data_IF_801590276768
#
_entry.id   IF_801590276768
#
_cell.length_a   1.000
_cell.length_b   1.000
_cell.length_c   1.000
_cell.angle_alpha   90.00
_cell.angle_beta   90.00
_cell.angle_gamma   90.00
#
_symmetry.space_group_name_H-M   'P 1'
#
loop_
_entity.id
_entity.type
_entity.pdbx_description
1 polymer ?
#
# COMPACT_ATOMS: atom_id res chain seq x y z
N UNK A 1 0.97 12.82 -14.19
CA UNK A 1 0.45 13.03 -13.14
C UNK A 1 1.11 11.98 -11.55
N UNK A 2 0.67 13.02 -10.90
CA UNK A 2 1.83 12.99 -9.74
C UNK A 2 0.84 12.35 -8.84
N UNK A 3 0.53 10.84 -8.43
CA UNK A 3 -0.54 10.45 -7.25
C UNK A 3 0.09 10.58 -5.85
N UNK A 4 1.11 10.66 -5.40
CA UNK A 4 2.06 10.41 -4.35
C UNK A 4 0.96 11.45 -3.50
N UNK A 5 1.21 10.65 -2.19
CA UNK A 5 0.76 11.24 -0.73
C UNK A 5 1.83 10.51 -0.01
N UNK A 6 1.74 11.55 1.54
CA UNK A 6 2.81 11.32 2.99
C UNK A 6 3.20 9.69 2.55
N UNK A 7 2.01 8.72 2.90
CA UNK A 7 1.94 7.54 3.31
C UNK A 7 2.21 6.42 1.73
N UNK A 8 2.36 7.24 0.86
CA UNK A 8 2.44 6.18 -0.54
C UNK A 8 3.40 7.04 -1.50
N UNK A 9 4.86 6.33 -1.64
CA UNK A 9 5.53 7.34 -2.66
C UNK A 9 5.60 6.24 -3.87
N UNK A 10 6.09 7.24 -5.03
CA UNK A 10 6.19 6.35 -6.31
C UNK A 10 7.28 7.14 -6.93
N UNK A 11 7.79 6.07 -7.79
CA UNK A 11 8.59 6.44 -8.63
C UNK A 11 9.02 5.80 -9.72
N UNK A 12 9.29 5.89 -10.60
CA UNK A 12 9.55 5.16 -12.11
C UNK A 12 11.11 5.21 -12.34
N UNK A 13 11.25 4.14 -12.29
CA UNK A 13 13.12 4.04 -12.90
C UNK A 13 13.16 3.08 -13.60
N UNK A 14 14.09 2.95 -14.82
CA UNK A 14 14.56 1.82 -15.60
C UNK A 14 13.28 0.84 -15.80
N UNK A 15 11.85 1.24 -16.37
CA UNK A 15 10.67 0.51 -16.65
C UNK A 15 10.13 0.33 -15.74
N UNK A 16 10.48 0.34 -14.42
CA UNK A 16 10.24 0.14 -13.23
C UNK A 16 9.30 0.99 -12.16
N UNK A 17 8.05 0.51 -11.84
CA UNK A 17 7.35 2.07 -10.98
C UNK A 17 7.58 0.97 -9.67
N UNK A 18 8.12 1.88 -8.82
CA UNK A 18 8.10 1.41 -7.51
C UNK A 18 7.40 2.11 -6.74
N UNK A 19 6.35 1.62 -5.78
CA UNK A 19 5.81 2.30 -4.74
C UNK A 19 6.68 1.73 -3.75
N UNK A 20 6.86 2.50 -2.47
CA UNK A 20 6.79 2.55 -1.64
C UNK A 20 5.96 2.92 -0.37
N UNK A 21 5.55 2.63 0.79
CA UNK A 21 4.57 2.10 1.81
C UNK A 21 4.83 2.95 2.41
N UNK A 22 4.58 4.11 2.95
CA UNK A 22 5.83 4.74 4.00
C UNK A 22 4.86 5.61 5.22
N UNK A 23 4.24 4.30 5.79
CA UNK A 23 3.68 4.77 7.66
C UNK A 23 4.26 3.60 8.60
N UNK A 24 5.36 3.52 9.04
CA UNK A 24 6.48 2.83 9.48
C UNK A 24 5.95 2.80 10.86
N UNK A 25 4.95 4.22 11.35
CA UNK A 25 5.05 3.98 12.97
C UNK A 25 3.26 3.15 13.12
N UNK A 26 2.61 2.50 11.85
CA UNK A 26 1.30 1.71 11.98
C UNK A 26 1.60 0.43 11.28
N UNK A 27 3.21 0.48 11.09
CA UNK A 27 3.29 -1.00 10.11
C UNK A 27 3.10 -0.76 9.14
N UNK A 28 2.97 0.05 8.21
CA UNK A 28 2.35 0.00 6.94
C UNK A 28 0.93 0.04 7.15
N UNK A 29 0.14 -0.29 7.58
CA UNK A 29 -1.42 -0.10 7.83
C UNK A 29 -2.45 0.59 6.84
N UNK A 30 -3.23 0.29 6.13
CA UNK A 30 -3.61 0.66 4.99
C UNK A 30 -4.62 1.62 5.59
N UNK A 31 -4.78 3.04 5.31
CA UNK A 31 -5.56 4.24 5.09
C UNK A 31 -6.76 4.15 4.01
N UNK A 32 -7.73 4.76 4.25
CA UNK A 32 -8.10 4.81 2.64
C UNK A 32 -7.71 5.73 1.81
N UNK A 33 -7.02 7.04 1.78
CA UNK A 33 -6.27 7.84 1.27
C UNK A 33 -4.76 6.40 0.56
N UNK A 34 -4.45 5.98 1.20
CA UNK A 34 -3.23 5.11 1.07
C UNK A 34 -4.17 4.10 -0.38
N UNK A 35 -5.00 3.42 -0.34
CA UNK A 35 -5.84 2.31 -0.95
C UNK A 35 -6.31 3.22 -2.07
N UNK A 36 -6.55 4.71 -2.30
CA UNK A 36 -7.36 5.45 -3.50
C UNK A 36 -5.81 5.77 -4.04
N UNK A 37 -5.09 6.00 -3.48
CA UNK A 37 -3.17 6.71 -4.02
C UNK A 37 -2.70 5.18 -4.80
N UNK A 38 -3.27 4.03 -4.23
CA UNK A 38 -1.92 2.83 -4.97
C UNK A 38 -3.52 2.28 -6.25
N UNK A 39 -4.61 2.55 -6.24
CA UNK A 39 -5.51 2.50 -7.34
C UNK A 39 -5.16 3.43 -8.68
N UNK A 40 -5.37 4.81 -8.26
CA UNK A 40 -4.75 5.65 -8.75
C UNK A 40 -3.43 5.04 -9.31
N UNK A 41 -2.38 5.17 -8.96
CA UNK A 41 -0.96 4.57 -9.27
C UNK A 41 -1.12 3.07 -10.29
N UNK A 42 -2.11 2.41 -9.83
CA UNK A 42 -1.92 0.76 -10.61
C UNK A 42 -2.61 1.60 -11.86
N UNK A 43 -3.60 2.04 -12.10
CA UNK A 43 -4.23 2.46 -13.40
C UNK A 43 -3.98 3.31 -14.11
N UNK A 44 -3.08 4.44 -13.43
CA UNK A 44 -1.96 4.94 -14.51
C UNK A 44 -0.61 4.44 -15.02
N UNK A 45 -0.52 3.08 -13.93
CA UNK A 45 0.98 2.90 -14.63
C UNK A 45 0.56 1.84 -15.56
N UNK A 46 -0.63 1.42 -15.23
CA UNK A 46 -1.24 -0.16 -16.61
C UNK A 46 -1.19 0.23 -17.72
N UNK A 47 -1.30 1.70 -17.93
CA UNK A 47 -1.59 2.49 -19.56
C UNK A 47 -0.30 2.94 -19.88
N UNK A 48 0.60 3.36 -19.14
CA UNK A 48 1.77 3.84 -19.15
C UNK A 48 3.05 2.75 -19.89
N UNK A 49 3.68 3.09 -20.92
CA UNK A 49 4.25 2.12 -21.77
C UNK A 49 6.09 2.67 -21.29
N UNK A 50 6.11 4.01 -20.61
CA UNK A 50 7.26 3.80 -19.46
C UNK A 50 7.61 2.56 -18.51
N UNK A 51 6.40 2.14 -18.28
CA UNK A 51 6.25 1.08 -16.88
C UNK A 51 6.01 -0.68 -17.28
N UNK A 52 7.24 -1.03 -17.43
CA UNK A 52 7.71 -2.48 -17.83
C UNK A 52 6.57 -3.29 -16.69
N UNK A 53 7.25 -3.34 -15.70
CA UNK A 53 6.56 -3.86 -14.50
C UNK A 53 6.47 -2.81 -13.12
N UNK A 54 5.71 -3.57 -12.25
CA UNK A 54 5.71 -2.71 -10.94
C UNK A 54 6.49 -3.45 -9.98
N UNK A 55 6.83 -2.69 -8.44
CA UNK A 55 7.41 -3.76 -7.53
C UNK A 55 6.88 -2.19 -6.68
N UNK A 56 6.13 -3.32 -5.39
CA UNK A 56 5.98 -2.72 -4.16
C UNK A 56 6.82 -3.16 -2.86
N UNK A 57 7.01 -2.04 -2.01
CA UNK A 57 7.87 -2.48 -0.85
C UNK A 57 7.27 -1.62 -0.04
N UNK A 58 7.72 -1.84 1.53
CA UNK A 58 7.51 -1.45 2.81
C UNK A 58 8.79 -0.41 3.49
N UNK A 59 8.20 0.58 4.19
CA UNK A 59 9.21 1.33 4.72
C UNK A 59 9.14 0.56 5.96
N UNK A 60 10.57 -0.41 6.07
CA UNK A 60 10.62 -0.66 7.50
C UNK A 60 11.37 -0.26 8.59
N UNK A 61 11.96 1.10 8.33
CA UNK A 61 12.72 1.23 9.03
C UNK A 61 12.02 2.26 10.15
N UNK A 62 11.79 2.13 11.35
CA UNK A 62 11.14 2.36 12.60
C UNK A 62 12.45 2.78 13.51
N UNK A 63 12.11 4.40 13.83
CA UNK A 63 13.85 4.54 15.21
C UNK A 63 14.81 5.08 14.21
N UNK A 64 16.02 4.64 15.64
CA UNK A 64 17.64 4.74 14.94
C UNK A 64 17.78 3.83 14.63
N UNK A 65 18.58 3.90 13.11
CA UNK A 65 19.47 2.62 13.33
C UNK A 65 19.93 1.78 13.79
N UNK A 66 20.28 0.55 14.37
CA UNK A 66 20.43 -0.35 15.02
C UNK A 66 19.66 -0.22 16.40
N UNK A 67 18.43 0.52 16.72
CA UNK A 67 17.47 0.06 17.86
C UNK A 67 16.67 -1.20 17.64
N UNK A 68 15.64 -1.76 18.75
CA UNK A 68 15.27 -2.75 18.35
C UNK A 68 13.75 -2.46 17.11
N UNK A 69 13.44 -1.31 17.31
CA UNK A 69 12.24 -0.77 16.25
C UNK A 69 13.07 -1.32 15.06
N UNK A 70 13.99 -1.09 14.58
CA UNK A 70 14.41 -0.44 13.75
C UNK A 70 15.00 -2.33 12.65
N UNK A 71 14.71 -3.51 13.47
CA UNK A 71 14.86 -4.68 13.23
C UNK A 71 13.36 -5.21 12.91
N UNK A 72 12.29 -4.44 13.07
CA UNK A 72 10.92 -4.94 13.30
C UNK A 72 10.31 -3.86 12.31
N UNK A 73 10.04 -3.48 11.06
CA UNK A 73 9.36 -3.11 10.21
C UNK A 73 8.11 -3.73 9.53
N UNK A 74 7.31 -3.22 8.69
CA UNK A 74 6.23 -4.00 8.50
C UNK A 74 5.91 -3.63 6.26
N UNK A 75 6.16 -4.73 5.92
CA UNK A 75 5.38 -4.54 4.52
C UNK A 75 4.19 -4.12 4.58
N UNK A 76 3.09 -4.41 5.22
CA UNK A 76 2.00 -3.81 5.40
C UNK A 76 1.39 -5.02 6.75
N UNK A 77 0.70 -4.03 7.49
CA UNK A 77 -0.23 -5.02 8.60
C UNK A 77 -1.81 -4.67 8.20
N UNK A 78 -2.10 -4.68 7.24
CA UNK A 78 -3.54 -4.41 7.06
C UNK A 78 -4.41 -3.20 6.79
N UNK A 79 -5.36 -3.34 6.58
CA UNK A 79 -6.45 -2.46 7.26
C UNK A 79 -6.11 -1.69 8.37
N UNK A 80 -6.27 -0.24 8.46
CA UNK A 80 -6.19 0.64 10.00
C UNK A 80 -7.49 0.08 10.65
N UNK A 81 -7.14 -0.70 11.76
CA UNK A 81 -8.01 -0.81 12.90
C UNK A 81 -8.40 0.28 13.52
N UNK A 82 -7.97 1.87 13.93
CA UNK A 82 -8.41 2.79 14.18
C UNK A 82 -9.43 3.33 13.41
N UNK A 83 -9.46 3.43 12.11
CA UNK A 83 -10.17 3.97 11.68
C UNK A 83 -11.62 3.05 11.43
N UNK A 84 -11.16 1.72 11.67
CA UNK A 84 -12.76 0.76 11.27
C UNK A 84 -13.19 0.94 12.70
N UNK A 85 -12.77 0.80 13.99
CA UNK A 85 -13.59 1.30 14.83
C UNK A 85 -14.00 2.21 15.07
N UNK A 86 -12.97 3.77 14.18
CA UNK A 86 -14.24 4.88 14.42
C UNK A 86 -14.98 5.18 13.53
N UNK A 87 -14.57 4.80 12.43
CA UNK A 87 -16.35 4.53 12.10
C UNK A 87 -17.27 3.50 12.16
N UNK A 88 -17.21 2.42 12.72
CA UNK A 88 -18.18 1.80 13.10
C UNK A 88 -19.01 2.71 14.23
N UNK A 89 -18.32 3.63 15.22
CA UNK A 89 -18.80 4.23 16.49
C UNK A 89 -19.75 5.41 15.64
N UNK A 90 -19.31 5.75 15.24
CA UNK A 90 -19.80 6.99 14.21
C UNK A 90 -20.76 6.57 12.93
N UNK A 91 -20.97 4.95 13.26
CA UNK A 91 -22.21 4.77 11.85
C UNK A 91 -21.62 5.34 10.47
N UNK A 92 -20.22 5.80 10.26
CA UNK A 92 -19.82 6.26 8.92
C UNK A 92 -19.91 5.20 7.68
N UNK A 93 -20.05 6.22 6.34
CA UNK A 93 -20.31 4.87 5.50
C UNK A 93 -18.48 4.98 4.53
N UNK A 94 -17.21 5.68 5.42
CA UNK A 94 -16.28 5.56 5.08
C UNK A 94 -15.90 3.96 5.57
N UNK A 95 -16.40 3.54 5.73
CA UNK A 95 -15.78 1.74 6.54
C UNK A 95 -16.46 1.61 5.16
N UNK A 96 -17.49 1.40 4.66
CA UNK A 96 -17.97 0.58 3.54
C UNK A 96 -17.33 0.72 2.15
N UNK A 97 -16.76 2.35 2.21
CA UNK A 97 -15.96 3.03 1.01
C UNK A 97 -14.48 2.25 1.30
N UNK A 98 -13.79 2.08 2.17
CA UNK A 98 -12.82 1.78 2.42
C UNK A 98 -12.79 0.11 1.97
N UNK A 99 -13.61 -0.86 2.40
CA UNK A 99 -13.80 -2.14 2.05
C UNK A 99 -13.75 -2.25 0.65
N UNK A 100 -14.63 -1.38 -0.59
CA UNK A 100 -15.12 -1.21 -1.77
C UNK A 100 -14.13 -1.01 -2.34
N UNK A 101 -12.90 0.05 -1.77
CA UNK A 101 -11.88 0.54 -2.56
C UNK A 101 -10.50 -0.21 -2.42
N UNK A 102 -10.47 -1.27 -1.39
CA UNK A 102 -10.00 -2.12 -1.00
C UNK A 102 -9.80 -3.49 -1.83
N UNK A 103 -11.25 -4.16 -1.74
CA UNK A 103 -11.57 -4.83 -2.73
C UNK A 103 -11.65 -5.00 -4.19
N UNK A 104 -11.25 -3.48 -4.77
CA UNK A 104 -11.42 -3.03 -6.36
C UNK A 104 -9.81 -3.28 -5.86
N UNK A 105 -8.95 -2.55 -5.54
CA UNK A 105 -7.21 -2.45 -5.42
C UNK A 105 -7.05 -3.99 -5.22
N UNK A 106 -7.18 -5.07 -4.60
CA UNK A 106 -7.23 -6.16 -4.70
C UNK A 106 -7.03 -7.08 -5.99
N UNK A 107 -8.56 -6.90 -6.54
CA UNK A 107 -8.91 -7.12 -8.11
C UNK A 107 -8.54 -7.11 -8.93
N UNK A 108 -7.96 -5.48 -8.66
CA UNK A 108 -6.71 -4.97 -9.92
C UNK A 108 -5.53 -5.73 -9.79
N UNK A 109 -4.65 -5.48 -8.77
CA UNK A 109 -3.75 -6.40 -8.38
C UNK A 109 -3.44 -7.86 -8.95
N UNK A 110 -4.40 -8.41 -8.70
CA UNK A 110 -4.60 -9.59 -9.17
C UNK A 110 -4.68 -10.12 -10.76
N UNK A 111 -5.18 -9.13 -11.67
CA UNK A 111 -5.53 -9.23 -12.24
C UNK A 111 -4.33 -8.12 -13.54
N UNK A 112 -3.45 -7.55 -12.99
CA UNK A 112 -2.69 -6.49 -13.48
C UNK A 112 -1.91 -6.99 -14.61
N UNK A 113 -2.24 -6.86 -15.79
CA UNK A 113 -1.31 -7.16 -16.99
C UNK A 113 0.32 -7.01 -16.63
N UNK A 114 0.59 -6.27 -16.21
CA UNK A 114 2.53 -6.40 -15.61
C UNK A 114 2.70 -7.48 -14.72
N UNK A 115 3.78 -7.04 -15.12
CA UNK A 115 4.51 -8.16 -13.95
C UNK A 115 4.82 -7.56 -12.40
N UNK A 116 4.05 -7.68 -11.39
CA UNK A 116 3.64 -7.32 -10.00
C UNK A 116 4.71 -7.34 -9.08
N UNK A 117 5.54 -6.90 -8.36
CA UNK A 117 6.50 -7.55 -7.78
C UNK A 117 6.30 -7.35 -6.10
N UNK A 118 6.25 -7.94 -4.99
CA UNK A 118 5.83 -7.39 -3.81
C UNK A 118 7.24 -7.66 -3.15
N UNK A 119 8.09 -7.26 -2.19
CA UNK A 119 8.92 -7.13 -1.47
C UNK A 119 8.42 -7.26 -0.34
N UNK A 120 8.45 -8.58 0.41
CA UNK A 120 7.33 -8.57 1.88
C UNK A 120 8.50 -8.91 2.68
N UNK A 121 9.53 -8.06 3.23
CA UNK A 121 10.14 -7.82 3.93
C UNK A 121 9.55 -7.28 5.43
N UNK A 122 9.57 -7.79 6.34
CA UNK A 122 8.74 -7.73 8.01
C UNK A 122 7.19 -8.33 8.03
N UNK A 123 6.57 -7.49 8.74
CA UNK A 123 4.50 -7.85 8.96
C UNK A 123 4.13 -7.60 7.74
N UNK A 124 3.13 -9.13 7.51
CA UNK A 124 2.59 -8.78 6.40
C UNK A 124 0.79 -10.14 6.76
N UNK A 125 0.07 -8.88 6.77
CA UNK A 125 -1.16 -9.01 7.63
C UNK A 125 -2.45 -8.81 6.65
N UNK A 126 -3.48 -9.11 7.00
CA UNK A 126 -4.84 -9.03 6.34
C UNK A 126 -4.65 -8.16 5.01
N UNK A 127 -5.10 -7.48 4.92
CA UNK A 127 -4.95 -6.38 3.72
C UNK A 127 -3.77 -6.14 2.78
N UNK A 128 -2.36 -6.57 3.76
CA UNK A 128 -1.04 -6.45 3.23
C UNK A 128 -1.00 -7.81 2.49
N UNK A 129 -1.88 -8.75 2.96
CA UNK A 129 -1.43 -10.47 2.00
C UNK A 129 -2.46 -9.97 0.64
N UNK A 130 -3.32 -9.03 0.65
CA UNK A 130 -3.95 -8.64 -0.59
C UNK A 130 -3.52 -7.87 -1.72
N UNK A 131 -2.79 -7.21 -0.81
CA UNK A 131 -1.68 -6.12 -2.16
C UNK A 131 -0.09 -6.53 -2.53
N UNK A 132 -0.44 -8.01 -2.06
CA UNK A 132 1.00 -8.70 -2.73
C UNK A 132 1.42 -9.91 -3.00
N UNK A 133 -0.44 -10.10 -3.45
CA UNK A 133 -0.72 -11.63 -4.39
C UNK A 133 -0.80 -11.11 -5.28
#
# INVERSE_FOLDING_TARGET
MNHDIAEVHTTIAGGIGLITLNRPKALNALSLPMVQALLATLRAWRDDPAVLAVAIRGSNKIGRPGSPEALFGGFCAGGDIRFFHQAALAGDAALDDFFTEEYTLNHLIHNYPKPYIAFMDGIVMGGGMGISQ
#
